data_IF_095785416630
#
_entry.id   IF_095785416630
#
_cell.length_a   1.000
_cell.length_b   1.000
_cell.length_c   1.000
_cell.angle_alpha   90.00
_cell.angle_beta   90.00
_cell.angle_gamma   90.00
#
_symmetry.space_group_name_H-M   'P 1'
#
loop_
_entity.id
_entity.type
_entity.pdbx_description
1 polymer ?
#
# COMPACT_ATOMS: atom_id res chain seq x y z
N UNK A 1 27.13 -10.24 13.02
CA UNK A 1 26.37 -10.81 12.02
C UNK A 1 25.93 -9.65 10.98
N UNK A 2 25.98 -9.43 9.65
CA UNK A 2 25.77 -8.68 8.72
C UNK A 2 24.20 -8.78 8.62
N UNK A 3 24.00 -7.31 8.72
CA UNK A 3 22.19 -6.79 8.69
C UNK A 3 21.75 -7.29 6.89
N UNK A 4 20.76 -7.62 6.83
CA UNK A 4 20.05 -7.51 5.79
C UNK A 4 20.27 -6.66 5.01
N UNK A 5 20.41 -5.01 5.60
CA UNK A 5 20.56 -4.31 4.75
C UNK A 5 22.47 -4.11 4.37
N UNK A 6 22.91 -4.49 5.07
CA UNK A 6 24.44 -4.47 5.00
C UNK A 6 24.73 -5.62 3.56
N UNK A 7 24.26 -6.67 4.03
CA UNK A 7 23.82 -7.48 2.44
C UNK A 7 23.40 -7.63 1.27
N UNK A 8 22.33 -6.33 1.52
CA UNK A 8 22.10 -5.62 -0.05
C UNK A 8 22.83 -4.58 -0.16
N UNK A 9 23.51 -3.73 0.25
CA UNK A 9 24.21 -2.57 0.21
C UNK A 9 26.21 -3.24 -0.75
N UNK A 10 26.35 -4.50 -0.22
CA UNK A 10 26.83 -5.60 -0.41
C UNK A 10 26.59 -5.90 -2.06
N UNK A 11 25.85 -6.23 -2.18
CA UNK A 11 25.07 -7.29 -3.19
C UNK A 11 25.11 -5.94 -4.70
N UNK A 12 24.22 -4.63 -4.32
CA UNK A 12 24.13 -3.81 -5.25
C UNK A 12 25.39 -3.11 -5.83
N UNK A 13 26.77 -3.20 -5.38
CA UNK A 13 27.90 -2.72 -5.44
C UNK A 13 28.53 -2.74 -6.92
N UNK A 14 28.31 -4.13 -7.17
CA UNK A 14 28.55 -4.85 -8.48
C UNK A 14 27.75 -4.65 -9.42
N UNK A 15 26.44 -4.94 -9.23
CA UNK A 15 25.61 -4.19 -10.11
C UNK A 15 23.80 -4.04 -9.75
N UNK A 16 23.63 -3.15 -10.70
CA UNK A 16 21.91 -2.85 -9.97
C UNK A 16 21.37 -4.02 -9.86
N UNK A 17 20.45 -4.52 -8.98
CA UNK A 17 19.43 -5.84 -8.90
C UNK A 17 18.04 -5.55 -8.87
N UNK A 18 17.32 -5.97 -8.90
CA UNK A 18 15.90 -6.31 -8.73
C UNK A 18 15.81 -7.26 -7.69
N UNK A 19 14.63 -6.65 -6.97
CA UNK A 19 14.11 -7.38 -5.50
C UNK A 19 14.08 -8.88 -5.62
N UNK A 20 13.92 -9.30 -7.06
CA UNK A 20 13.73 -10.90 -7.26
C UNK A 20 15.82 -11.23 -7.30
N UNK A 21 16.19 -11.28 -7.92
CA UNK A 21 17.45 -11.13 -7.91
C UNK A 21 18.74 -11.19 -6.38
N UNK A 22 18.23 -9.89 -5.61
CA UNK A 22 18.47 -9.86 -4.27
C UNK A 22 18.05 -10.78 -3.34
N UNK A 23 16.72 -10.92 -3.82
CA UNK A 23 16.29 -12.86 -2.73
C UNK A 23 16.64 -13.83 -3.09
N UNK A 24 17.01 -14.04 -4.31
CA UNK A 24 17.80 -15.36 -4.69
C UNK A 24 19.39 -15.40 -4.60
N UNK A 25 19.95 -14.13 -4.09
CA UNK A 25 21.03 -13.95 -3.69
C UNK A 25 21.49 -14.09 -2.58
N UNK A 26 20.73 -13.34 -1.53
CA UNK A 26 20.95 -13.37 -0.48
C UNK A 26 20.33 -15.05 0.24
N UNK A 27 19.67 -15.50 -0.48
CA UNK A 27 19.08 -16.80 -0.13
C UNK A 27 17.63 -16.64 1.32
N UNK A 28 17.39 -15.37 0.48
CA UNK A 28 16.00 -14.65 1.33
C UNK A 28 14.41 -15.57 0.92
N UNK A 29 14.05 -16.42 1.42
CA UNK A 29 12.80 -17.17 0.63
C UNK A 29 11.32 -15.95 0.82
N UNK A 30 11.71 -14.49 1.59
CA UNK A 30 10.83 -13.72 1.39
C UNK A 30 10.76 -12.47 0.61
N UNK A 31 10.82 -12.17 -0.48
CA UNK A 31 10.72 -10.93 -0.95
C UNK A 31 10.59 -9.67 -0.63
N UNK A 32 9.58 -9.79 0.63
CA UNK A 32 8.68 -8.64 1.08
C UNK A 32 9.93 -7.93 2.26
N UNK A 33 11.12 -8.80 2.71
CA UNK A 33 11.70 -8.05 3.59
C UNK A 33 12.93 -7.38 3.04
N UNK A 34 13.43 -8.30 1.45
CA UNK A 34 14.26 -7.33 0.74
C UNK A 34 13.38 -5.97 0.21
N UNK A 35 12.29 -5.69 0.00
CA UNK A 35 11.65 -4.55 -0.64
C UNK A 35 11.36 -3.42 0.60
N UNK A 36 11.51 -4.39 1.66
CA UNK A 36 10.91 -3.10 3.25
C UNK A 36 12.28 -2.62 3.44
N UNK A 37 13.07 -3.57 3.39
CA UNK A 37 14.66 -3.00 3.94
C UNK A 37 15.53 -2.17 2.51
N UNK A 38 15.11 -2.39 1.05
CA UNK A 38 15.75 -1.31 0.11
C UNK A 38 14.72 0.29 0.02
N UNK A 39 13.55 0.06 0.69
CA UNK A 39 12.62 1.46 0.55
C UNK A 39 13.25 2.02 2.06
N UNK A 40 13.71 1.36 2.85
CA UNK A 40 14.18 2.28 3.96
C UNK A 40 15.46 2.69 3.64
N UNK A 41 16.45 1.64 2.75
CA UNK A 41 17.84 2.56 2.37
C UNK A 41 17.48 3.30 1.31
N UNK A 42 16.45 3.54 0.98
CA UNK A 42 16.50 4.72 0.00
C UNK A 42 15.92 5.82 0.74
N UNK A 43 14.82 5.56 1.59
CA UNK A 43 14.86 7.12 2.52
C UNK A 43 15.77 7.54 3.29
N UNK A 44 16.71 6.65 3.38
CA UNK A 44 18.14 6.95 4.25
C UNK A 44 19.10 7.54 3.01
N UNK A 45 19.12 7.89 2.26
CA UNK A 45 20.01 7.90 0.93
C UNK A 45 20.88 6.97 0.95
N UNK A 46 20.74 5.63 0.86
CA UNK A 46 21.96 4.87 0.95
C UNK A 46 21.89 4.00 -0.34
N UNK A 47 21.07 3.67 -0.85
CA UNK A 47 20.40 3.12 -2.30
C UNK A 47 19.75 3.73 -3.14
N UNK A 48 19.67 3.45 -4.54
CA UNK A 48 18.31 5.01 -5.56
C UNK A 48 17.77 3.10 -5.68
N UNK A 49 16.34 3.51 -5.64
CA UNK A 49 15.61 2.61 -6.49
C UNK A 49 14.92 3.26 -7.71
N UNK A 50 14.66 2.88 -8.94
CA UNK A 50 14.54 3.18 -10.33
C UNK A 50 13.92 1.87 -11.08
N UNK A 51 12.56 2.37 -12.08
CA UNK A 51 12.66 1.12 -13.24
C UNK A 51 13.40 0.98 -14.01
N UNK A 52 13.89 -0.62 -14.14
CA UNK A 52 14.89 -0.80 -15.12
C UNK A 52 14.30 -1.63 -16.46
N UNK A 53 15.45 -1.71 -17.55
CA UNK A 53 14.72 -1.84 -18.92
C UNK A 53 13.40 -3.25 -18.91
N UNK A 54 13.42 -3.58 -18.08
CA UNK A 54 12.34 -5.27 -18.16
C UNK A 54 11.43 -4.68 -17.02
N UNK A 55 11.31 -3.58 -17.06
CA UNK A 55 9.72 -2.55 -16.03
C UNK A 55 9.73 -3.18 -14.58
N UNK A 56 11.02 -3.77 -14.18
CA UNK A 56 11.30 -4.26 -12.53
C UNK A 56 11.88 -3.06 -12.00
N UNK A 57 11.45 -2.96 -10.31
CA UNK A 57 11.97 -1.93 -9.64
C UNK A 57 13.46 -2.33 -9.42
N UNK A 58 14.86 -1.60 -10.06
CA UNK A 58 15.91 -2.13 -9.45
C UNK A 58 16.60 -1.12 -8.52
N UNK A 59 17.57 -1.76 -7.84
CA UNK A 59 18.61 -1.34 -6.43
C UNK A 59 19.57 -1.03 -6.77
N UNK A 60 20.25 0.44 -6.39
CA UNK A 60 21.66 0.78 -7.00
C UNK A 60 22.50 1.56 -6.24
N UNK A 61 23.83 1.36 -5.63
CA UNK A 61 24.47 2.71 -4.85
C UNK A 61 24.43 3.69 -5.08
N UNK A 62 24.22 4.84 -4.14
CA UNK A 62 23.99 6.51 -3.96
C UNK A 62 25.08 6.96 -3.87
N UNK A 63 25.88 6.73 -4.71
CA UNK A 63 27.01 7.78 -5.15
C UNK A 63 27.93 7.35 -6.40
N UNK A 64 28.62 8.25 -7.19
CA UNK A 64 29.42 8.83 -7.97
C UNK A 64 28.94 8.10 -9.72
N UNK A 65 28.80 9.69 -10.11
CA UNK A 65 27.59 9.29 -11.92
C UNK A 65 29.34 9.08 -13.14
N UNK A 66 28.01 8.67 -13.81
CA UNK A 66 28.83 8.56 -15.30
C UNK A 66 27.70 8.32 -16.45
N UNK A 67 27.92 9.13 -17.24
CA UNK A 67 26.96 9.64 -18.16
C UNK A 67 26.22 9.01 -18.78
N UNK A 68 24.71 8.99 -19.35
CA UNK A 68 23.81 9.01 -20.20
C UNK A 68 23.06 10.51 -20.43
N UNK A 69 22.80 10.28 -21.63
CA UNK A 69 21.90 11.80 -21.65
C UNK A 69 20.49 11.72 -21.74
N UNK A 70 20.43 12.45 -20.61
CA UNK A 70 18.67 12.48 -20.67
C UNK A 70 17.61 12.40 -21.52
N UNK A 71 16.53 11.17 -21.29
CA UNK A 71 15.51 12.03 -21.88
C UNK A 71 14.56 12.86 -21.07
N UNK A 72 14.63 14.04 -21.82
CA UNK A 72 13.96 14.91 -21.23
C UNK A 72 12.57 14.31 -21.69
N UNK A 73 11.76 15.33 -19.88
CA UNK A 73 10.34 15.24 -19.35
C UNK A 73 9.12 13.52 -19.55
N UNK A 74 9.32 13.72 -18.84
CA UNK A 74 8.19 13.51 -17.67
C UNK A 74 8.36 13.22 -16.21
N UNK A 75 8.02 14.29 -15.47
CA UNK A 75 7.51 13.84 -14.23
C UNK A 75 6.59 12.67 -13.92
N UNK A 76 7.04 11.39 -13.92
CA UNK A 76 6.50 10.24 -13.22
C UNK A 76 6.76 9.89 -12.14
N UNK A 77 5.70 11.17 -11.17
CA UNK A 77 5.28 10.45 -9.58
C UNK A 77 5.33 8.93 -10.04
N UNK A 78 5.13 8.10 -9.32
CA UNK A 78 4.98 7.02 -8.74
C UNK A 78 3.56 6.85 -8.87
N UNK A 79 3.17 6.10 -10.23
CA UNK A 79 1.20 6.05 -10.52
C UNK A 79 0.35 5.66 -9.49
N UNK A 80 1.26 5.04 -8.38
CA UNK A 80 0.44 4.03 -7.66
C UNK A 80 0.13 4.78 -6.18
N UNK A 81 -1.44 4.92 -5.86
CA UNK A 81 -1.79 5.21 -4.38
C UNK A 81 -1.12 4.73 -3.38
N UNK A 82 -0.46 5.10 -2.74
CA UNK A 82 0.19 4.41 -1.13
C UNK A 82 -1.05 4.05 -0.03
N UNK A 83 -0.65 3.44 0.63
CA UNK A 83 -2.19 3.26 1.48
C UNK A 83 -1.57 4.06 2.68
N UNK A 84 -1.10 5.06 2.28
CA UNK A 84 -1.06 6.34 3.67
C UNK A 84 -2.03 7.33 2.74
N UNK A 85 -1.90 7.54 1.63
CA UNK A 85 -2.30 8.68 0.96
C UNK A 85 -3.90 8.08 1.02
N UNK A 86 -4.33 6.66 0.75
CA UNK A 86 -5.51 6.10 0.78
C UNK A 86 -6.11 6.78 2.24
N UNK A 87 -5.39 6.57 3.54
CA UNK A 87 -6.03 6.56 4.63
C UNK A 87 -6.26 7.76 4.89
N UNK A 88 -5.14 8.92 4.08
CA UNK A 88 -5.73 10.59 3.74
C UNK A 88 -6.51 10.63 3.36
N UNK A 89 -6.81 10.42 2.33
CA UNK A 89 -8.55 10.48 1.25
C UNK A 89 -9.68 10.30 2.52
N UNK A 90 -9.44 9.21 2.49
CA UNK A 90 -10.28 9.06 3.63
C UNK A 90 -10.53 9.89 5.19
N UNK A 91 -9.44 9.73 5.10
CA UNK A 91 -9.63 10.80 7.11
C UNK A 91 -10.34 11.96 6.55
N UNK A 92 -10.03 12.89 5.14
CA UNK A 92 -10.14 13.92 4.71
C UNK A 92 -11.82 14.33 4.56
N UNK A 93 -12.43 13.15 3.65
CA UNK A 93 -13.66 12.85 3.30
C UNK A 93 -14.39 12.79 4.81
N UNK A 94 -13.86 12.04 5.59
CA UNK A 94 -14.63 11.63 6.85
C UNK A 94 -14.82 13.01 7.64
N UNK A 95 -13.56 13.69 8.02
CA UNK A 95 -13.49 15.10 8.74
C UNK A 95 -14.20 16.14 8.02
N UNK A 96 -14.64 16.47 6.80
CA UNK A 96 -15.43 17.48 6.02
C UNK A 96 -17.27 16.78 6.15
N UNK A 97 -17.25 15.32 6.76
CA UNK A 97 -18.75 15.46 7.21
C UNK A 97 -19.23 15.20 8.39
N UNK A 98 -17.69 16.09 9.73
CA UNK A 98 -18.35 16.01 10.92
C UNK A 98 -17.69 15.12 11.82
N UNK A 99 -16.71 13.83 11.42
CA UNK A 99 -16.30 13.09 12.28
C UNK A 99 -14.70 13.47 12.93
N UNK A 100 -14.88 12.58 13.83
CA UNK A 100 -13.61 12.82 14.49
C UNK A 100 -12.66 11.80 14.22
N UNK A 101 -11.73 11.75 13.70
CA UNK A 101 -10.96 10.68 13.09
C UNK A 101 -9.81 10.58 13.27
N UNK A 102 -9.57 8.80 13.71
CA UNK A 102 -7.76 8.24 14.27
C UNK A 102 -7.79 7.80 12.96
N UNK A 103 -6.58 7.98 12.87
CA UNK A 103 -5.43 7.09 11.74
C UNK A 103 -4.30 6.22 12.47
N UNK A 104 -4.43 4.96 12.35
CA UNK A 104 -3.24 4.05 12.69
C UNK A 104 -2.09 4.41 11.99
N UNK A 105 -1.20 4.92 11.79
CA UNK A 105 -0.01 5.04 11.26
C UNK A 105 1.44 4.02 11.81
N UNK A 106 1.62 2.94 10.80
CA UNK A 106 2.92 2.30 11.09
C UNK A 106 2.41 0.56 11.15
N UNK A 107 3.07 -0.07 12.16
CA UNK A 107 3.02 -1.55 12.45
C UNK A 107 1.67 -1.41 14.19
N UNK A 108 0.91 0.06 14.10
CA UNK A 108 0.21 -0.71 15.36
C UNK A 108 -0.94 -1.47 15.14
N UNK A 109 -1.18 -2.10 16.02
CA UNK A 109 -2.40 -2.89 16.38
C UNK A 109 -3.63 -1.75 16.48
N UNK A 110 -4.35 -1.98 15.52
CA UNK A 110 -5.93 -1.35 15.01
C UNK A 110 -6.25 -1.54 13.84
N UNK A 111 -7.56 -0.97 13.44
CA UNK A 111 -8.38 -0.48 12.24
C UNK A 111 -7.26 0.73 11.67
N UNK A 112 -7.24 0.27 10.65
CA UNK A 112 -6.61 1.34 9.80
C UNK A 112 -6.93 2.88 9.88
N UNK A 113 -8.25 3.44 9.65
CA UNK A 113 -9.39 4.11 10.60
C UNK A 113 -10.25 4.14 11.13
N UNK A 114 -10.30 4.59 12.34
CA UNK A 114 -11.46 4.77 13.14
C UNK A 114 -11.64 6.21 13.56
N UNK A 115 -13.36 6.52 12.92
CA UNK A 115 -13.54 7.67 13.15
C UNK A 115 -15.05 7.76 13.78
N UNK A 116 -15.30 8.62 14.33
CA UNK A 116 -16.61 8.70 15.30
C UNK A 116 -17.26 9.96 15.13
N UNK A 117 -18.56 9.69 14.59
CA UNK A 117 -19.05 11.26 14.53
C UNK A 117 -20.02 11.69 15.71
N UNK A 118 -20.22 12.62 16.11
CA UNK A 118 -21.16 13.16 17.71
C UNK A 118 -22.44 12.62 18.14
N UNK A 119 -23.28 12.33 16.97
CA UNK A 119 -24.39 11.26 16.34
C UNK A 119 -24.30 9.96 16.74
N UNK A 120 -23.22 9.29 16.91
CA UNK A 120 -23.16 7.99 17.91
C UNK A 120 -22.38 7.42 16.43
N UNK A 121 -22.49 7.53 15.27
CA UNK A 121 -21.98 7.14 14.12
C UNK A 121 -20.56 7.13 14.47
N UNK A 122 -20.30 5.56 13.73
CA UNK A 122 -19.12 4.91 13.95
C UNK A 122 -18.58 4.19 12.61
N UNK A 123 -17.39 4.36 12.13
CA UNK A 123 -16.60 3.56 10.76
C UNK A 123 -15.20 2.97 11.95
N UNK A 124 -15.00 1.75 10.94
CA UNK A 124 -13.80 1.15 11.34
C UNK A 124 -13.27 0.82 9.54
N UNK A 125 -12.68 1.15 9.04
CA UNK A 125 -11.97 1.02 8.13
C UNK A 125 -10.68 0.27 7.72
N UNK A 126 -10.37 -0.13 6.50
CA UNK A 126 -9.29 -1.18 6.58
C UNK A 126 -8.74 -0.86 5.06
N UNK A 127 -7.65 -0.19 5.22
CA UNK A 127 -7.41 0.58 3.86
C UNK A 127 -6.08 -0.09 3.07
N UNK A 128 -5.96 -0.22 1.46
CA UNK A 128 -5.38 -1.03 1.52
C UNK A 128 -4.19 -0.02 0.11
N UNK A 129 -3.08 0.10 -0.09
CA UNK A 129 -2.20 0.93 -1.52
C UNK A 129 -2.53 0.11 -2.60
N UNK A 130 -1.89 1.13 -3.89
CA UNK A 130 -1.60 0.02 -5.34
C UNK A 130 -0.62 -0.83 -5.06
N UNK A 131 -0.28 -1.67 -5.82
CA UNK A 131 0.73 -2.41 -5.97
C UNK A 131 0.57 -2.67 -7.65
N UNK A 132 2.36 -3.16 -8.05
CA UNK A 132 1.74 -3.75 -9.83
C UNK A 132 0.36 -4.80 -9.75
N UNK A 133 0.15 -4.39 -10.62
CA UNK A 133 -1.40 -4.91 -11.02
C UNK A 133 -1.05 -6.79 -10.90
N UNK A 134 -1.56 -7.50 -10.48
CA UNK A 134 -1.57 -9.53 -10.18
C UNK A 134 -1.39 -9.70 -8.87
N UNK A 135 -1.18 -11.13 -8.63
CA UNK A 135 -1.57 -11.83 -7.59
C UNK A 135 -1.54 -11.34 -6.54
N UNK A 136 -0.26 -10.12 -6.51
CA UNK A 136 -0.20 -9.82 -4.76
C UNK A 136 -1.52 -9.13 -4.23
N UNK A 137 -1.89 -7.82 -5.29
CA UNK A 137 -3.22 -6.93 -5.46
C UNK A 137 -4.10 -7.80 -4.88
N UNK A 138 -4.68 -9.31 -5.40
CA UNK A 138 -5.86 -9.97 -4.89
C UNK A 138 -5.28 -10.61 -3.74
N UNK A 139 -4.27 -10.94 -3.09
CA UNK A 139 -4.00 -11.48 -1.68
C UNK A 139 -4.11 -9.80 -0.80
N UNK A 140 -3.63 -8.68 -1.42
CA UNK A 140 -4.08 -7.58 -0.43
C UNK A 140 -5.28 -7.42 -0.17
N UNK A 141 -6.20 -7.52 -1.11
CA UNK A 141 -7.41 -7.55 -0.89
C UNK A 141 -8.35 -8.72 0.00
N UNK A 142 -7.66 -9.52 0.13
CA UNK A 142 -8.74 -10.72 0.70
C UNK A 142 -7.78 -10.99 2.31
N UNK A 143 -7.06 -10.35 2.19
CA UNK A 143 -6.29 -10.35 3.68
C UNK A 143 -6.97 -9.12 4.29
N UNK A 144 -7.35 -8.12 3.42
CA UNK A 144 -7.91 -6.92 3.75
C UNK A 144 -9.41 -7.17 4.38
N UNK A 145 -10.55 -7.61 3.78
CA UNK A 145 -11.45 -8.21 4.12
C UNK A 145 -11.49 -9.42 5.03
N UNK A 146 -10.41 -10.18 5.61
CA UNK A 146 -10.07 -11.08 6.38
C UNK A 146 -9.81 -10.18 7.86
N UNK A 147 -8.85 -9.61 7.80
CA UNK A 147 -8.84 -8.48 8.88
C UNK A 147 -9.82 -7.82 9.47
N UNK A 148 -10.43 -7.15 8.20
CA UNK A 148 -11.55 -6.42 8.55
C UNK A 148 -12.59 -7.28 9.37
N UNK A 149 -13.39 -8.53 8.90
CA UNK A 149 -14.51 -9.75 9.48
C UNK A 149 -13.97 -9.96 10.87
N UNK A 150 -12.52 -10.27 11.15
CA UNK A 150 -12.16 -10.75 12.19
C UNK A 150 -12.21 -9.48 13.34
N UNK A 151 -12.64 -8.22 12.85
CA UNK A 151 -12.66 -7.23 13.85
C UNK A 151 -14.29 -6.47 14.17
N UNK A 152 -15.19 -7.72 13.27
CA UNK A 152 -16.87 -7.13 13.41
C UNK A 152 -17.45 -7.43 14.47
N UNK A 153 -16.35 -6.99 15.36
CA UNK A 153 -17.35 -7.19 17.04
C UNK A 153 -18.43 -5.88 17.55
N UNK A 154 -18.66 -5.38 17.31
CA UNK A 154 -19.46 -3.92 17.44
C UNK A 154 -20.54 -3.83 16.13
N UNK A 155 -21.78 -4.25 16.87
CA UNK A 155 -23.00 -3.95 15.48
C UNK A 155 -23.24 -2.54 15.87
N UNK A 156 -22.98 -1.51 16.31
CA UNK A 156 -22.93 -0.42 15.75
C UNK A 156 -22.04 0.25 15.11
N UNK A 157 -21.08 -0.12 14.77
CA UNK A 157 -19.86 0.58 13.86
C UNK A 157 -20.17 -0.49 12.54
N UNK A 158 -19.83 1.01 11.51
CA UNK A 158 -20.14 0.08 9.80
C UNK A 158 -19.17 0.56 9.69
N UNK A 159 -18.50 -0.90 8.69
CA UNK A 159 -17.38 -1.60 8.31
C UNK A 159 -17.09 -1.25 7.04
N UNK A 160 -15.90 -1.40 6.46
CA UNK A 160 -15.34 -0.35 5.25
C UNK A 160 -14.34 -0.76 4.55
N UNK A 161 -13.94 -1.28 3.37
CA UNK A 161 -12.70 -1.01 2.73
C UNK A 161 -12.59 0.00 2.16
N UNK A 162 -11.22 0.68 2.41
CA UNK A 162 -10.60 1.58 1.53
C UNK A 162 -10.01 1.36 0.77
N UNK A 163 -9.94 1.42 -0.58
CA UNK A 163 -9.35 1.08 -1.65
C UNK A 163 -9.10 2.20 -2.96
N UNK A 164 -8.25 2.00 -3.62
CA UNK A 164 -7.71 2.44 -4.71
C UNK A 164 -8.80 2.28 -5.78
N UNK A 165 -9.27 3.50 -6.63
CA UNK A 165 -9.92 3.16 -7.95
C UNK A 165 -9.35 2.47 -9.00
N UNK A 166 -8.77 1.59 -8.97
CA UNK A 166 -8.34 0.63 -10.29
C UNK A 166 -9.36 -0.16 -10.47
N UNK A 167 -9.17 -0.58 -11.94
CA UNK A 167 -9.76 -1.25 -12.93
C UNK A 167 -9.79 -3.04 -11.80
N UNK A 168 -9.00 -3.68 -11.13
CA UNK A 168 -8.32 -5.06 -10.53
C UNK A 168 -9.32 -4.81 -9.15
N UNK A 169 -9.03 -3.51 -8.33
CA UNK A 169 -9.93 -3.53 -7.36
C UNK A 169 -11.48 -3.41 -7.34
N UNK A 170 -11.83 -3.05 -8.61
CA UNK A 170 -13.36 -3.05 -8.58
C UNK A 170 -13.55 -4.02 -9.04
N UNK A 171 -13.10 -5.11 -10.46
CA UNK A 171 -13.08 -6.40 -10.39
C UNK A 171 -13.08 -7.38 -9.23
N UNK A 172 -12.57 -7.09 -7.64
CA UNK A 172 -12.66 -7.76 -7.06
C UNK A 172 -13.66 -7.44 -6.64
N UNK A 173 -13.90 -6.12 -6.40
CA UNK A 173 -15.33 -5.84 -5.19
C UNK A 173 -16.59 -6.40 -5.85
N UNK A 174 -16.36 -6.24 -7.40
CA UNK A 174 -17.65 -6.45 -8.12
C UNK A 174 -17.92 -8.36 -7.87
N UNK A 175 -17.03 -9.18 -7.72
CA UNK A 175 -17.17 -10.76 -7.72
C UNK A 175 -17.22 -11.04 -6.20
N UNK A 176 -17.38 -10.16 -5.31
CA UNK A 176 -18.12 -10.24 -3.81
C UNK A 176 -19.51 -9.96 -4.38
N UNK A 177 -20.52 -11.55 -3.71
CA UNK A 177 -21.69 -11.46 -3.84
C UNK A 177 -22.75 -10.25 -3.07
N UNK A 178 -23.80 -10.05 -3.34
CA UNK A 178 -24.99 -8.81 -2.79
C UNK A 178 -25.09 -9.54 -1.73
N UNK A 179 -24.99 -10.81 -1.51
CA UNK A 179 -25.75 -11.44 -0.21
C UNK A 179 -24.49 -11.10 1.09
N UNK A 180 -23.31 -11.37 0.61
CA UNK A 180 -21.97 -11.41 1.53
C UNK A 180 -22.23 -9.69 1.80
N UNK A 181 -22.16 -8.75 1.18
CA UNK A 181 -22.36 -7.32 1.58
C UNK A 181 -23.13 -6.94 2.23
N UNK A 182 -25.02 -7.29 2.23
CA UNK A 182 -25.64 -7.79 3.20
C UNK A 182 -25.45 -8.03 4.30
N UNK A 183 -25.19 -9.12 4.48
CA UNK A 183 -24.89 -9.97 5.71
C UNK A 183 -23.45 -9.37 6.64
N UNK A 184 -22.88 -8.91 5.62
CA UNK A 184 -22.04 -8.20 6.43
C UNK A 184 -22.39 -6.41 7.01
N UNK A 185 -23.37 -6.10 6.49
CA UNK A 185 -22.96 -5.03 5.98
C UNK A 185 -21.59 -3.87 5.61
N UNK A 186 -21.11 -4.57 4.65
CA UNK A 186 -19.90 -3.93 4.46
C UNK A 186 -19.71 -3.13 3.23
N UNK A 187 -19.02 -2.27 3.88
CA UNK A 187 -19.00 -0.89 2.59
C UNK A 187 -17.44 -0.88 2.42
N UNK A 188 -17.46 -0.15 0.75
CA UNK A 188 -16.47 0.31 0.17
C UNK A 188 -16.17 1.76 -0.18
N UNK A 189 -15.01 2.31 0.45
CA UNK A 189 -14.70 4.23 0.00
C UNK A 189 -13.52 3.31 -1.22
N UNK A 190 -14.02 4.34 -2.18
CA UNK A 190 -12.88 4.37 -3.66
C UNK A 190 -12.01 5.60 -3.64
N UNK A 191 -10.81 5.35 -3.57
CA UNK A 191 -10.21 6.59 -3.62
C UNK A 191 -9.16 6.78 -5.30
N UNK A 192 -9.11 8.12 -4.93
CA UNK A 192 -8.47 8.73 -6.23
C UNK A 192 -7.18 9.90 -5.76
N UNK A 193 -6.35 9.47 -6.28
CA UNK A 193 -5.09 10.65 -5.68
C UNK A 193 -5.53 11.17 -4.42
N UNK A 194 -6.52 12.09 -4.05
CA UNK A 194 -6.61 13.01 -3.08
C UNK A 194 -8.19 13.22 -2.55
N UNK A 195 -9.14 12.30 -3.51
CA UNK A 195 -10.66 12.37 -3.26
C UNK A 195 -10.76 10.82 -3.07
N UNK A 196 -11.77 10.73 -2.01
CA UNK A 196 -12.54 9.02 -1.57
C UNK A 196 -14.14 10.06 -1.51
N UNK A 197 -14.81 8.53 -1.62
CA UNK A 197 -16.10 8.70 -1.93
C UNK A 197 -16.61 7.08 -1.37
N UNK A 198 -17.77 6.98 -0.80
CA UNK A 198 -18.61 6.29 -0.32
C UNK A 198 -19.24 5.45 -1.72
N UNK A 199 -18.87 4.67 -2.10
CA UNK A 199 -20.11 3.79 -3.29
C UNK A 199 -21.29 2.60 -2.85
N UNK A 200 -20.73 2.14 -1.82
CA UNK A 200 -21.70 0.92 -0.79
C UNK A 200 -21.15 0.94 0.77
#
# INVERSE_FOLDING_TARGET
>A
MATIADQILAAIRHSPLDDDQLARQLGVSHRQSINQTARRLEIEGKLQRYVGPDGKIVNAPAAGIAERPAPSRSSATSDFLTEDEVKSAVKDLLKREGFTVHVAWGRTQGVDVDARHPDGRRWQIEAKGEVAPGPQQVNYFLNALGELIQRMDNPHASYALALPDNRQYRGLVDRLPDLAFQRLGLHVFWVSHDQAWLAR
#
